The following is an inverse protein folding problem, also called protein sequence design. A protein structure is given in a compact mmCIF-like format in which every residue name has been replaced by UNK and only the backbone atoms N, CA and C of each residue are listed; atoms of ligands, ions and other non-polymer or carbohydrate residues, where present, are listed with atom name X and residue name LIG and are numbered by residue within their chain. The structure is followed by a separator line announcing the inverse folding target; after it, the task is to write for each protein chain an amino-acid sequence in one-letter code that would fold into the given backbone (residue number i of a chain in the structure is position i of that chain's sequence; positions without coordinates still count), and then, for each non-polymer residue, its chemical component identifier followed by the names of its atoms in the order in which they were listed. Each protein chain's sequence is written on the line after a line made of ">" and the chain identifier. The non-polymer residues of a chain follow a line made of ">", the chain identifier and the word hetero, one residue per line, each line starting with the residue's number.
data_IF_468785525702
#
_entry.id   IF_468785525702
#
_cell.length_a   1.000
_cell.length_b   1.000
_cell.length_c   1.000
_cell.angle_alpha   90.00
_cell.angle_beta   90.00
_cell.angle_gamma   90.00
#
_symmetry.space_group_name_H-M   'P 1'
#
loop_
_entity.id
_entity.type
_entity.pdbx_description
1 polymer ?
#
# COMPACT_ATOMS: atom_id res chain seq x y z
N UNK A 1 -9.42 -3.56 -15.64
CA UNK A 1 -8.67 -5.22 -15.36
C UNK A 1 -9.43 -5.88 -14.81
N UNK A 2 -9.54 -7.09 -15.86
CA UNK A 2 -10.64 -8.23 -14.53
C UNK A 2 -9.31 -8.86 -13.17
N UNK A 3 -10.01 -8.48 -12.31
CA UNK A 3 -9.26 -9.10 -11.90
C UNK A 3 -9.78 -10.46 -10.28
N UNK A 4 -9.43 -11.46 -10.06
CA UNK A 4 -9.68 -12.33 -9.20
C UNK A 4 -8.83 -12.63 -8.00
N UNK A 5 -9.97 -12.05 -7.01
CA UNK A 5 -9.05 -11.81 -5.62
C UNK A 5 -9.20 -12.81 -4.69
N UNK A 6 -8.73 -13.66 -4.07
CA UNK A 6 -9.17 -14.62 -3.14
C UNK A 6 -10.81 -14.34 -1.94
N UNK A 7 -10.69 -13.60 -1.80
CA UNK A 7 -11.80 -12.86 -0.69
C UNK A 7 -12.65 -12.55 -1.50
N UNK A 8 -12.88 -11.45 -2.40
CA UNK A 8 -13.70 -10.64 -2.69
C UNK A 8 -14.48 -11.31 -4.21
N UNK A 9 -13.51 -12.19 -4.65
CA UNK A 9 -14.06 -12.92 -6.19
C UNK A 9 -13.62 -12.11 -6.81
N UNK A 10 -14.08 -12.43 -8.08
CA UNK A 10 -14.28 -11.84 -9.48
C UNK A 10 -14.28 -10.15 -9.29
N UNK A 11 -13.65 -9.39 -9.38
CA UNK A 11 -14.02 -7.53 -9.71
C UNK A 11 -13.26 -6.84 -11.00
N UNK A 12 -13.80 -5.73 -11.29
CA UNK A 12 -13.45 -4.86 -12.20
C UNK A 12 -13.27 -3.84 -11.35
N UNK A 13 -11.69 -3.03 -11.95
CA UNK A 13 -10.99 -2.20 -11.65
C UNK A 13 -10.90 -1.38 -12.93
N UNK A 14 -11.22 -0.60 -13.15
CA UNK A 14 -11.33 0.30 -14.33
C UNK A 14 -11.11 2.19 -13.84
N UNK A 15 -10.10 2.29 -13.38
CA UNK A 15 -9.74 3.40 -12.86
C UNK A 15 -8.56 3.65 -13.44
N UNK A 16 -8.48 4.30 -14.42
CA UNK A 16 -6.62 4.26 -15.34
C UNK A 16 -5.66 4.41 -14.23
N UNK A 17 -6.20 5.45 -13.21
CA UNK A 17 -4.89 6.00 -12.16
C UNK A 17 -4.20 4.67 -11.51
N UNK A 18 -5.72 3.39 -10.72
CA UNK A 18 -5.52 2.70 -10.26
C UNK A 18 -4.42 1.45 -10.92
N UNK A 19 -4.96 1.72 -12.14
CA UNK A 19 -4.37 0.55 -13.09
C UNK A 19 -3.11 0.88 -13.44
N UNK A 20 -2.65 1.90 -13.27
CA UNK A 20 -1.33 2.23 -13.63
C UNK A 20 -0.51 2.00 -12.32
N UNK A 21 -0.60 2.59 -11.24
CA UNK A 21 -0.11 2.32 -9.94
C UNK A 21 -0.47 0.41 -9.90
N UNK A 22 -0.85 -0.20 -9.95
CA UNK A 22 -1.31 -1.62 -9.98
C UNK A 22 0.09 -2.38 -11.00
N UNK A 23 0.38 -1.67 -12.10
CA UNK A 23 1.61 -2.29 -12.80
C UNK A 23 2.85 -0.99 -12.20
N UNK A 24 2.71 -0.37 -11.86
CA UNK A 24 4.01 0.33 -11.42
C UNK A 24 5.05 -0.75 -10.67
N UNK A 25 6.37 -0.29 -10.51
CA UNK A 25 7.12 -1.41 -10.09
C UNK A 25 6.95 -1.24 -8.49
N UNK A 26 6.54 -0.02 -7.82
CA UNK A 26 6.64 0.22 -6.47
C UNK A 26 5.25 -0.94 -6.14
N UNK A 27 4.31 -0.70 -6.57
CA UNK A 27 3.05 -2.22 -6.46
C UNK A 27 4.11 -3.36 -6.61
N UNK A 28 4.45 -3.88 -7.93
CA UNK A 28 4.84 -4.86 -8.47
C UNK A 28 5.77 -5.60 -7.46
N UNK A 29 6.57 -4.74 -6.71
CA UNK A 29 7.40 -5.57 -5.87
C UNK A 29 6.85 -6.01 -4.88
N UNK A 30 5.81 -5.59 -4.23
CA UNK A 30 4.94 -6.48 -3.17
C UNK A 30 4.70 -7.61 -3.44
N UNK A 31 4.47 -8.54 -4.76
CA UNK A 31 4.12 -9.63 -4.55
C UNK A 31 5.21 -10.53 -4.15
N UNK A 32 6.19 -9.89 -3.85
CA UNK A 32 7.35 -10.36 -3.03
C UNK A 32 7.69 -10.26 -1.80
N UNK A 33 6.46 -9.41 -1.44
CA UNK A 33 6.82 -9.54 0.28
C UNK A 33 5.41 -9.60 0.63
N UNK A 34 5.82 -10.90 1.63
CA UNK A 34 5.12 -11.28 2.47
C UNK A 34 4.48 -10.72 3.65
N UNK A 35 3.11 -10.43 3.87
CA UNK A 35 2.30 -9.83 4.55
C UNK A 35 2.90 -9.93 6.16
N UNK A 36 2.50 -11.51 6.02
CA UNK A 36 3.39 -11.79 7.71
C UNK A 36 4.95 -11.58 7.88
N UNK A 37 5.37 -11.42 7.02
CA UNK A 37 7.48 -11.47 7.26
C UNK A 37 8.08 -12.07 6.63
N UNK A 38 8.98 -12.84 7.35
CA UNK A 38 9.16 -14.07 6.92
C UNK A 38 8.92 -15.35 7.29
N UNK A 39 7.38 -15.94 6.51
CA UNK A 39 6.47 -16.75 7.20
C UNK A 39 6.51 -18.06 6.19
N UNK A 40 6.36 -17.29 4.50
CA UNK A 40 6.38 -18.27 3.79
C UNK A 40 7.11 -19.25 4.03
N UNK A 41 8.56 -19.35 4.15
CA UNK A 41 9.26 -21.24 4.09
C UNK A 41 8.96 -21.26 4.98
N UNK A 42 8.54 -21.51 6.05
CA UNK A 42 7.57 -22.10 6.92
C UNK A 42 5.87 -22.94 6.71
N UNK A 43 5.34 -21.83 6.18
CA UNK A 43 4.02 -22.51 6.33
C UNK A 43 3.42 -21.86 4.80
N UNK A 44 3.70 -22.76 3.51
CA UNK A 44 3.75 -22.04 1.99
C UNK A 44 2.47 -21.56 1.61
N UNK A 45 0.96 -22.46 2.37
CA UNK A 45 0.19 -22.71 2.07
C UNK A 45 -0.68 -21.47 2.46
N UNK A 46 0.52 -20.53 3.71
CA UNK A 46 -0.37 -19.01 4.07
C UNK A 46 0.30 -18.16 3.01
N UNK A 47 0.69 -18.66 1.93
CA UNK A 47 1.16 -16.95 1.40
C UNK A 47 0.16 -16.23 1.10
N UNK A 48 0.50 -14.91 1.90
CA UNK A 48 -0.29 -13.66 1.55
C UNK A 48 0.89 -12.31 1.39
N UNK A 49 0.77 -11.64 -0.24
CA UNK A 49 1.56 -10.74 -0.22
C UNK A 49 1.01 -9.34 0.09
N UNK A 50 1.97 -8.47 0.17
CA UNK A 50 1.50 -7.17 0.38
C UNK A 50 0.70 -6.75 -0.83
N UNK A 51 0.96 -7.35 -1.53
CA UNK A 51 0.18 -6.78 -2.97
C UNK A 51 -1.40 -7.36 -3.05
N UNK A 52 -1.27 -8.41 -2.68
CA UNK A 52 -2.95 -9.29 -2.81
C UNK A 52 -3.57 -7.88 -1.34
N UNK A 53 -2.77 -8.05 -0.07
CA UNK A 53 -3.19 -6.83 1.00
C UNK A 53 -3.75 -5.19 0.49
N UNK A 54 -2.83 -4.96 -0.56
CA UNK A 54 -2.74 -3.15 -0.89
C UNK A 54 -4.21 -3.24 -1.61
N UNK A 55 -4.37 -4.49 -2.95
CA UNK A 55 -5.79 -4.30 -4.04
C UNK A 55 -6.96 -4.96 -3.04
N UNK A 56 -6.32 -5.57 -2.02
CA UNK A 56 -7.70 -5.80 -1.03
C UNK A 56 -8.13 -4.75 -1.02
N UNK A 57 -7.55 -4.08 -0.39
CA UNK A 57 -8.23 -2.87 1.07
C UNK A 57 -8.76 -1.41 -0.23
N UNK A 58 -7.91 -1.15 -1.35
CA UNK A 58 -8.38 -0.57 -2.64
C UNK A 58 -9.71 -1.10 -2.52
N UNK A 59 -10.39 -2.45 -2.86
CA UNK A 59 -11.33 -2.91 -3.33
C UNK A 59 -12.46 -2.80 -2.39
N UNK A 60 -11.90 -2.77 -1.20
CA UNK A 60 -12.93 -2.60 0.11
C UNK A 60 -12.98 -1.12 0.51
N UNK A 61 -12.39 -0.68 0.38
CA UNK A 61 -12.91 1.45 -0.14
C UNK A 61 -13.76 1.33 -1.15
N UNK A 62 -13.69 0.55 -2.47
CA UNK A 62 -14.06 1.29 -3.18
C UNK A 62 -15.90 0.60 -2.73
N UNK A 63 -15.74 -0.57 -2.27
CA UNK A 63 -17.13 -1.39 -1.96
C UNK A 63 -18.08 -0.49 -1.13
N UNK A 64 -17.14 0.26 -0.24
CA UNK A 64 -18.00 1.25 0.89
C UNK A 64 -18.21 2.63 -0.04
N UNK A 65 -18.17 2.57 -0.77
CA UNK A 65 -18.15 4.05 -1.74
C UNK A 65 -16.97 5.24 -1.30
N UNK A 66 -15.70 4.63 -0.82
CA UNK A 66 -14.63 5.76 -1.16
C UNK A 66 -14.50 6.92 -2.38
N UNK A 67 -13.77 7.98 -2.15
CA UNK A 67 -13.32 8.41 -3.17
C UNK A 67 -12.52 7.52 -4.25
N UNK A 68 -12.29 7.83 -5.17
CA UNK A 68 -11.01 7.74 -6.16
C UNK A 68 -9.72 8.15 -5.58
N UNK A 69 -9.65 9.18 -5.00
CA UNK A 69 -8.65 9.78 -4.04
C UNK A 69 -8.06 8.38 -3.07
N UNK A 70 -9.34 8.15 -2.22
CA UNK A 70 -9.14 7.56 -0.62
C UNK A 70 -8.60 5.94 -1.13
N UNK A 71 -9.28 5.25 -2.28
CA UNK A 71 -9.04 4.21 -2.89
C UNK A 71 -7.29 4.18 -3.49
N UNK A 72 -7.13 5.19 -3.92
CA UNK A 72 -5.75 5.82 -3.88
C UNK A 72 -4.35 5.56 -3.45
N UNK A 73 -4.97 6.36 -2.06
CA UNK A 73 -4.36 6.49 -0.42
C UNK A 73 -4.22 4.78 -0.12
N UNK A 74 -5.13 4.29 -0.22
CA UNK A 74 -5.51 2.40 0.35
C UNK A 74 -4.64 1.55 -0.72
N UNK A 75 -4.50 1.80 -1.84
CA UNK A 75 -4.03 1.32 -2.20
C UNK A 75 -2.56 1.08 -2.52
N UNK A 76 -1.93 2.35 -2.24
CA UNK A 76 -0.44 2.30 -2.08
C UNK A 76 -0.23 2.57 -0.33
N UNK A 77 -0.93 2.88 0.42
CA UNK A 77 -0.25 2.61 2.31
C UNK A 77 0.72 1.67 2.25
N UNK A 78 0.62 0.81 2.13
CA UNK A 78 1.58 -0.30 2.28
C UNK A 78 2.93 -0.16 1.10
N UNK A 79 3.13 0.61 0.54
CA UNK A 79 4.04 0.83 -0.74
C UNK A 79 5.72 1.01 -0.14
N UNK A 80 5.81 1.44 1.44
CA UNK A 80 7.10 1.65 1.65
C UNK A 80 7.74 0.62 2.66
N UNK A 81 6.60 -0.76 2.93
CA UNK A 81 7.29 -1.58 3.73
C UNK A 81 8.26 -2.67 2.97
N UNK A 82 8.99 -3.43 3.50
CA UNK A 82 9.73 -4.06 3.47
C UNK A 82 9.82 -5.91 3.84
N UNK A 83 10.34 -6.79 2.84
CA UNK A 83 10.22 -8.03 3.50
C UNK A 83 10.67 -8.91 4.63
N UNK A 84 11.11 -7.53 5.77
CA UNK A 84 10.94 -8.33 7.13
C UNK A 84 10.01 -7.64 7.87
N UNK A 85 8.98 -6.58 7.33
CA UNK A 85 8.33 -5.43 8.05
C UNK A 85 8.93 -5.16 9.51
N UNK A 86 8.38 -5.17 9.99
CA UNK A 86 9.13 -4.64 11.18
C UNK A 86 10.13 -5.40 12.05
N UNK A 87 10.26 -6.50 11.35
CA UNK A 87 11.66 -7.07 11.95
C UNK A 87 12.77 -5.89 11.61
N UNK A 88 13.12 -5.59 10.28
CA UNK A 88 13.66 -4.66 9.65
C UNK A 88 13.88 -3.42 10.83
N UNK A 89 12.92 -3.28 11.06
CA UNK A 89 12.92 -1.85 11.89
C UNK A 89 13.91 -2.51 13.67
N UNK A 90 13.57 -3.54 14.06
CA UNK A 90 14.42 -3.97 14.71
C UNK A 90 16.02 -4.01 14.39
N UNK A 91 16.16 -4.37 13.43
CA UNK A 91 18.01 -4.87 12.65
C UNK A 91 18.51 -3.31 12.85
N UNK A 92 17.50 -2.21 11.94
CA UNK A 92 18.26 -0.67 11.81
C UNK A 92 18.43 0.04 13.07
N UNK A 93 16.70 -0.34 13.90
CA UNK A 93 16.72 0.12 15.15
C UNK A 93 18.15 -0.14 15.82
N UNK A 94 18.69 -0.93 16.16
CA UNK A 94 20.10 -1.16 16.85
C UNK A 94 20.59 0.16 16.74
N UNK A 95 20.95 0.98 16.00
CA UNK A 95 21.44 2.38 16.01
C UNK A 95 20.87 3.70 16.73
N UNK A 96 19.79 3.27 17.50
CA UNK A 96 18.76 4.72 18.54
C UNK A 96 17.27 4.72 18.51
N UNK A 97 17.26 3.99 19.66
CA UNK A 97 16.52 4.15 20.86
C UNK A 97 15.36 5.28 21.25
N UNK A 98 15.03 5.86 20.24
CA UNK A 98 14.23 7.18 20.08
C UNK A 98 13.00 6.96 18.52
N UNK A 99 11.48 6.99 19.16
CA UNK A 99 10.87 7.87 18.42
C UNK A 99 10.07 6.83 17.79
N UNK A 100 8.81 6.42 18.28
CA UNK A 100 7.96 5.65 17.05
C UNK A 100 7.20 6.68 16.14
N UNK A 101 8.06 7.73 16.09
CA UNK A 101 7.62 8.49 14.80
C UNK A 101 8.56 8.20 13.03
N UNK A 102 8.77 7.16 13.61
CA UNK A 102 10.11 7.40 12.13
C UNK A 102 9.28 6.40 11.11
N UNK A 103 8.02 5.91 11.04
CA UNK A 103 7.49 5.45 9.89
C UNK A 103 6.29 6.10 9.09
N UNK A 104 6.01 7.21 9.60
CA UNK A 104 5.76 7.72 8.19
C UNK A 104 6.19 8.78 7.90
N UNK A 105 7.64 9.00 8.27
CA UNK A 105 8.51 9.74 7.41
C UNK A 105 9.59 9.09 6.20
N UNK A 106 9.44 7.87 6.12
CA UNK A 106 9.51 6.85 5.65
C UNK A 106 8.25 6.96 4.25
N UNK A 107 7.65 6.30 4.51
CA UNK A 107 6.41 6.13 3.61
C UNK A 107 6.44 7.61 2.85
N UNK A 108 6.59 8.70 3.07
CA UNK A 108 6.31 10.31 2.60
C UNK A 108 7.28 9.85 1.78
N UNK A 109 8.91 10.03 2.11
CA UNK A 109 9.88 9.79 1.77
C UNK A 109 10.04 8.71 0.61
N UNK A 110 9.56 7.73 0.66
CA UNK A 110 9.54 6.53 0.10
C UNK A 110 8.73 7.26 -1.67
N UNK A 111 7.72 7.16 -1.08
CA UNK A 111 6.14 8.06 -2.06
C UNK A 111 6.83 8.74 -3.06
N UNK A 112 7.61 10.09 -2.44
CA UNK A 112 8.17 11.25 -3.16
C UNK A 112 9.43 10.70 -3.82
N UNK A 113 10.11 9.88 -3.47
CA UNK A 113 11.39 9.44 -4.48
C UNK A 113 10.99 8.17 -5.53
N UNK A 114 9.99 7.64 -5.57
CA UNK A 114 9.52 6.97 -6.07
C UNK A 114 8.90 6.99 -7.98
N UNK A 115 8.09 6.53 -8.41
CA UNK A 115 7.29 7.27 -9.42
C UNK A 115 5.72 7.21 -9.33
N UNK A 116 5.34 7.39 -8.23
CA UNK A 116 4.38 7.01 -7.86
C UNK A 116 3.54 8.74 -8.07
N UNK A 117 3.94 9.90 -7.81
CA UNK A 117 4.03 11.50 -7.85
C UNK A 117 4.03 11.23 -9.22
N UNK A 118 4.61 11.06 -10.40
CA UNK A 118 4.21 11.31 -11.74
C UNK A 118 2.75 10.43 -12.25
N UNK A 119 2.75 9.18 -11.64
CA UNK A 119 1.61 8.48 -12.35
C UNK A 119 0.45 9.35 -11.48
N UNK A 120 0.23 9.86 -9.98
CA UNK A 120 -0.51 10.21 -9.44
C UNK A 120 -1.11 12.42 -10.57
N UNK A 121 0.07 12.44 -10.73
CA UNK A 121 0.19 14.17 -11.96
C UNK A 121 -0.67 13.91 -13.20
N UNK A 122 0.25 12.69 -14.04
CA UNK A 122 -0.31 12.20 -15.06
C UNK A 122 -1.77 12.04 -14.71
N UNK A 123 -2.51 11.82 -13.66
CA UNK A 123 -4.14 11.95 -13.48
C UNK A 123 -4.75 12.88 -12.66
N UNK A 124 -4.19 14.27 -12.55
CA UNK A 124 -4.42 15.12 -11.95
C UNK A 124 -4.23 15.55 -10.45
N UNK A 125 -4.32 13.92 -9.93
CA UNK A 125 -4.16 14.41 -8.78
C UNK A 125 -3.11 14.94 -8.04
N UNK A 126 -3.18 15.72 -6.79
CA UNK A 126 -2.51 16.08 -5.61
C UNK A 126 -1.56 15.73 -4.69
N UNK A 127 -0.45 15.05 -5.00
CA UNK A 127 0.39 14.50 -4.18
C UNK A 127 0.20 14.63 -2.65
N UNK A 128 0.63 15.85 -1.90
CA UNK A 128 0.15 16.38 -0.85
C UNK A 128 -1.43 15.96 -0.16
N UNK A 129 -2.10 15.71 -0.88
CA UNK A 129 -3.80 15.69 -0.72
C UNK A 129 -3.66 13.98 -0.61
N UNK A 130 -3.29 13.29 -1.50
CA UNK A 130 -3.03 12.12 -1.22
C UNK A 130 -2.72 11.43 -0.05
N UNK A 131 -1.46 11.64 0.87
CA UNK A 131 -0.15 11.54 0.95
C UNK A 131 -1.13 11.95 2.53
N UNK A 132 -2.05 13.18 3.02
CA UNK A 132 -2.73 13.61 4.04
C UNK A 132 -3.42 12.48 4.46
N UNK A 133 -3.64 11.52 5.31
CA UNK A 133 -4.06 10.55 5.58
C UNK A 133 -5.46 11.14 6.33
N UNK A 134 -5.32 12.40 6.77
CA UNK A 134 -6.97 13.26 7.81
C UNK A 134 -7.54 13.16 6.66
N UNK A 135 -7.61 13.21 5.15
CA UNK A 135 -8.33 13.12 4.33
C UNK A 135 -9.52 11.87 4.09
N UNK A 136 -9.15 10.43 4.69
CA UNK A 136 -9.44 9.43 4.35
C UNK A 136 -9.61 8.45 5.46
N UNK A 137 -10.99 9.22 6.10
CA UNK A 137 -11.21 8.16 7.23
C UNK A 137 -12.03 7.08 7.09
N UNK A 138 -12.23 6.50 5.70
CA UNK A 138 -12.48 5.09 5.58
C UNK A 138 -11.46 4.24 5.70
N UNK A 139 -10.45 5.05 5.32
CA UNK A 139 -8.98 4.30 5.40
C UNK A 139 -8.67 4.23 6.81
N UNK A 140 -8.71 5.36 7.63
CA UNK A 140 -8.20 5.59 8.83
C UNK A 140 -9.54 6.22 9.81
N UNK A 141 -9.69 5.51 10.76
CA UNK A 141 -10.66 5.58 11.95
C UNK A 141 -9.85 5.69 12.91
N UNK A 142 -9.90 7.31 13.53
CA UNK A 142 -9.58 6.81 15.25
C UNK A 142 -10.77 6.41 15.76
N UNK A 143 -10.23 5.41 16.58
CA UNK A 143 -10.83 4.42 17.20
C UNK A 143 -11.34 5.44 18.88
#
# INVERSE_FOLDING_TARGET
>A
MEYRDKIYGQVKITEAVLLDLINSPELQRLKDIDQAGYYEPFYPESKHNRFDHSVGVCLLLKKFGASVEEQVAGLIHDVSHSAFSHAVDYVLSKGSEKEQNHQDNYFEEYVLSSNIPEILEKYGFDVGYILDETHFPLLETQL
#
